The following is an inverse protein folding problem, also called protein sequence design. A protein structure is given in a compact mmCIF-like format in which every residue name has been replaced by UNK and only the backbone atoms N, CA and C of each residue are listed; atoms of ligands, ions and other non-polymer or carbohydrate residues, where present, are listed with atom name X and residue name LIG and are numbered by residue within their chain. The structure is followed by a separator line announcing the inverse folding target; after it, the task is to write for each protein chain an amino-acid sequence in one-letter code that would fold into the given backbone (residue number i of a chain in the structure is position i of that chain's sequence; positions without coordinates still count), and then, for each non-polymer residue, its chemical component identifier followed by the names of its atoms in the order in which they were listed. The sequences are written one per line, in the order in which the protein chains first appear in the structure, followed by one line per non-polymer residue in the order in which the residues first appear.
data_IF_311848310513
#
_entry.id   IF_311848310513
#
_cell.length_a   1.000
_cell.length_b   1.000
_cell.length_c   1.000
_cell.angle_alpha   90.00
_cell.angle_beta   90.00
_cell.angle_gamma   90.00
#
_symmetry.space_group_name_H-M   'P 1'
#
loop_
_entity.id
_entity.type
_entity.pdbx_description
1 polymer ?
#
# COMPACT_ATOMS: atom_id res chain seq x y z
N UNK A 1 -8.66 -13.23 6.53
CA UNK A 1 -9.68 -13.27 5.93
C UNK A 1 -10.69 -14.81 5.79
N UNK A 2 -9.96 -15.40 6.51
CA UNK A 2 -10.82 -16.38 7.49
C UNK A 2 -11.15 -16.32 8.62
N UNK A 3 -12.46 -16.93 9.09
CA UNK A 3 -12.23 -16.96 11.17
C UNK A 3 -11.48 -18.13 10.91
N UNK A 4 -10.80 -18.63 11.74
CA UNK A 4 -9.93 -19.94 12.70
C UNK A 4 -10.77 -20.93 12.54
N UNK A 5 -11.33 -22.18 12.34
CA UNK A 5 -11.85 -23.28 12.89
C UNK A 5 -12.29 -23.42 14.58
N UNK A 6 -10.89 -22.67 14.87
CA UNK A 6 -11.40 -23.10 16.59
C UNK A 6 -12.14 -22.16 17.30
N UNK A 7 -12.46 -21.45 16.44
CA UNK A 7 -13.88 -20.50 16.47
C UNK A 7 -15.21 -19.94 15.90
N UNK A 8 -15.33 -21.55 15.50
CA UNK A 8 -16.55 -22.23 14.86
C UNK A 8 -18.20 -22.15 15.61
N UNK A 9 -17.19 -22.66 17.12
CA UNK A 9 -18.67 -22.82 18.38
C UNK A 9 -18.99 -20.98 18.54
N UNK A 10 -18.00 -19.58 18.73
CA UNK A 10 -18.44 -18.50 19.28
C UNK A 10 -19.35 -17.95 18.15
N UNK A 11 -20.18 -17.06 18.79
CA UNK A 11 -20.83 -15.58 17.87
C UNK A 11 -20.13 -14.87 17.08
N UNK A 12 -19.80 -14.13 16.34
CA UNK A 12 -18.98 -13.98 15.24
C UNK A 12 -19.71 -12.49 15.03
N UNK A 13 -19.61 -11.86 15.13
CA UNK A 13 -20.49 -10.35 14.31
C UNK A 13 -18.37 -9.50 13.51
N UNK A 14 -19.20 -9.55 11.84
CA UNK A 14 -18.15 -8.78 10.84
C UNK A 14 -18.80 -7.56 11.20
N UNK A 15 -18.12 -6.30 10.97
CA UNK A 15 -18.91 -4.76 10.34
C UNK A 15 -18.01 -4.58 9.52
N UNK A 16 -18.34 -4.62 8.53
CA UNK A 16 -17.96 -3.52 7.10
C UNK A 16 -18.54 -2.46 6.65
N UNK A 17 -18.22 -1.32 6.30
CA UNK A 17 -18.23 -0.41 5.83
C UNK A 17 -18.70 -0.22 3.82
N UNK A 18 -17.93 -0.84 3.67
CA UNK A 18 -17.38 -0.95 2.34
C UNK A 18 -17.15 -2.21 1.65
N UNK A 19 -16.76 -2.36 0.41
CA UNK A 19 -16.55 -3.76 0.04
C UNK A 19 -15.81 -4.38 0.40
N UNK A 20 -16.34 -5.89 0.27
CA UNK A 20 -15.46 -6.98 1.37
C UNK A 20 -14.60 -7.11 0.48
N UNK A 21 -13.35 -7.67 1.36
CA UNK A 21 -11.85 -8.12 1.08
C UNK A 21 -10.96 -7.09 1.33
N UNK A 22 -11.15 -6.11 1.63
CA UNK A 22 -10.32 -5.04 2.00
C UNK A 22 -9.61 -4.35 1.07
N UNK A 23 -9.06 -3.31 1.16
CA UNK A 23 -7.73 -2.71 0.50
C UNK A 23 -7.14 -3.23 -0.65
N UNK A 24 -6.42 -4.35 0.00
CA UNK A 24 -5.89 -5.77 -0.90
C UNK A 24 -5.85 -5.88 -2.20
N UNK A 25 -7.37 -6.45 -1.81
CA UNK A 25 -8.15 -7.66 -2.76
C UNK A 25 -8.99 -6.56 -3.64
N UNK A 26 -9.09 -5.32 -3.41
CA UNK A 26 -10.59 -4.26 -4.07
C UNK A 26 -9.63 -3.40 -4.72
N UNK A 27 -8.40 -2.81 -4.05
CA UNK A 27 -7.66 -1.20 -4.16
C UNK A 27 -6.46 -0.98 -4.02
N UNK A 28 -5.87 -2.32 -3.62
CA UNK A 28 -4.27 -2.59 -3.34
C UNK A 28 -3.60 -3.74 -4.08
N UNK A 29 -2.74 -5.12 -3.36
CA UNK A 29 -1.79 -5.47 -3.79
C UNK A 29 -2.21 -6.47 -4.98
N UNK A 30 -3.10 -7.16 -4.83
CA UNK A 30 -3.57 -7.83 -6.18
C UNK A 30 -3.95 -7.48 -7.36
N UNK A 31 -4.71 -6.31 -7.90
CA UNK A 31 -5.48 -5.33 -8.76
C UNK A 31 -3.75 -4.27 -8.98
N UNK A 32 -2.80 -3.99 -8.09
CA UNK A 32 -1.81 -3.46 -8.65
C UNK A 32 -1.18 -4.30 -9.47
N UNK A 33 -0.66 -5.39 -8.72
CA UNK A 33 0.57 -6.77 -9.64
C UNK A 33 -0.19 -6.64 -11.12
N UNK A 34 -1.50 -7.18 -11.41
CA UNK A 34 -2.31 -7.37 -12.53
C UNK A 34 -2.57 -6.39 -13.29
N UNK A 35 -1.95 -5.07 -12.88
CA UNK A 35 -1.54 -3.92 -13.81
C UNK A 35 -0.33 -3.97 -13.97
N UNK A 36 0.63 -4.29 -13.36
CA UNK A 36 2.28 -4.33 -13.02
C UNK A 36 2.47 -5.24 -14.34
N UNK A 37 1.92 -6.59 -13.84
CA UNK A 37 2.48 -7.58 -15.43
C UNK A 37 2.50 -7.26 -16.65
N UNK A 38 1.01 -6.03 -17.00
CA UNK A 38 0.95 -5.85 -18.73
C UNK A 38 1.98 -4.92 -18.88
N UNK A 39 2.33 -3.95 -17.43
CA UNK A 39 2.90 -3.08 -17.97
C UNK A 39 5.10 -3.48 -18.29
N UNK A 40 5.15 -4.55 -17.16
CA UNK A 40 6.39 -5.22 -17.72
C UNK A 40 6.71 -5.67 -18.95
N UNK A 41 5.31 -6.26 -19.74
CA UNK A 41 5.70 -6.82 -20.69
C UNK A 41 5.33 -5.34 -22.08
N UNK A 42 5.03 -4.83 -21.82
CA UNK A 42 5.10 -2.94 -22.53
C UNK A 42 6.60 -2.60 -22.47
N UNK A 43 7.22 -2.55 -21.39
CA UNK A 43 8.43 -1.99 -21.01
C UNK A 43 9.60 -3.28 -21.52
N UNK A 44 9.26 -4.45 -21.37
CA UNK A 44 9.86 -5.45 -22.03
C UNK A 44 10.21 -5.41 -23.70
N UNK A 45 8.97 -4.83 -24.57
CA UNK A 45 8.86 -5.11 -26.08
C UNK A 45 9.43 -3.54 -26.00
N UNK A 46 9.83 -2.43 -25.46
CA UNK A 46 10.11 -1.50 -25.76
C UNK A 46 11.87 -1.55 -25.91
N UNK A 47 12.79 -2.61 -24.95
CA UNK A 47 13.86 -2.57 -24.81
C UNK A 47 14.60 -3.84 -24.97
N UNK A 48 13.64 -4.68 -25.64
CA UNK A 48 14.44 -6.26 -26.08
C UNK A 48 15.30 -5.95 -26.86
N UNK A 49 15.62 -4.74 -27.81
CA UNK A 49 16.34 -4.57 -28.82
C UNK A 49 17.83 -4.57 -28.29
N UNK A 50 18.37 -4.40 -26.83
CA UNK A 50 19.21 -4.93 -25.82
C UNK A 50 19.72 -6.47 -25.78
N UNK A 51 18.56 -7.09 -26.05
CA UNK A 51 19.13 -8.39 -26.44
C UNK A 51 18.93 -9.10 -27.34
N UNK A 52 18.56 -8.42 -28.39
CA UNK A 52 18.80 -8.80 -30.50
C UNK A 52 17.15 -8.55 -30.56
N UNK A 53 16.27 -8.37 -29.46
CA UNK A 53 15.44 -9.13 -30.16
C UNK A 53 13.97 -7.27 -30.65
N UNK A 54 13.72 -8.22 -31.85
CA UNK A 54 13.36 -6.89 -32.63
C UNK A 54 11.63 -6.63 -32.50
N UNK A 55 11.31 -6.32 -31.35
CA UNK A 55 9.56 -5.85 -31.16
C UNK A 55 9.21 -4.35 -31.17
N UNK A 56 7.84 -3.96 -31.89
CA UNK A 56 6.91 -3.11 -31.36
C UNK A 56 5.84 -2.96 -30.41
N UNK A 57 6.58 -1.98 -29.11
CA UNK A 57 4.70 -1.32 -28.79
C UNK A 57 3.85 -1.03 -29.39
N UNK A 58 2.51 -1.42 -29.89
CA UNK A 58 1.62 -0.48 -30.88
C UNK A 58 0.81 0.11 -29.76
N UNK A 59 0.70 -0.10 -28.72
CA UNK A 59 -0.39 0.34 -27.58
C UNK A 59 -0.74 -0.40 -26.61
N UNK A 60 -1.53 0.10 -25.46
CA UNK A 60 -2.59 -0.63 -24.52
C UNK A 60 -3.57 -0.73 -24.95
N UNK A 61 -4.41 -1.70 -24.84
CA UNK A 61 -5.72 -1.76 -24.46
C UNK A 61 -6.32 -1.73 -23.61
N UNK A 62 -6.36 -0.39 -22.70
CA UNK A 62 -6.79 -0.37 -21.08
C UNK A 62 -8.08 -0.98 -20.77
N UNK A 63 -8.66 -1.20 -21.26
CA UNK A 63 -10.11 -1.06 -21.50
C UNK A 63 -10.23 -3.02 -20.97
N UNK A 64 -9.16 -3.43 -22.12
CA UNK A 64 -9.10 -5.13 -21.71
C UNK A 64 -8.42 -5.13 -20.62
N UNK A 65 -7.43 -4.83 -20.16
CA UNK A 65 -6.61 -4.93 -19.28
C UNK A 65 -7.16 -4.75 -17.87
N UNK A 66 -8.33 -3.53 -17.37
CA UNK A 66 -9.16 -2.98 -15.98
C UNK A 66 -9.84 -4.37 -16.10
N UNK A 67 -11.12 -4.88 -17.21
CA UNK A 67 -12.17 -5.74 -17.54
C UNK A 67 -11.29 -7.30 -16.95
N UNK A 68 -10.18 -7.24 -17.81
CA UNK A 68 -9.90 -8.75 -16.79
C UNK A 68 -9.39 -8.82 -15.74
N UNK A 69 -8.94 -7.43 -14.99
CA UNK A 69 -8.23 -7.42 -13.75
C UNK A 69 -9.80 -7.73 -12.63
N UNK A 70 -10.72 -6.55 -13.00
CA UNK A 70 -11.86 -6.84 -12.32
C UNK A 70 -12.72 -7.77 -12.40
N UNK A 71 -12.98 -8.26 -13.70
CA UNK A 71 -13.71 -9.53 -14.29
C UNK A 71 -13.50 -10.47 -12.71
N UNK A 72 -12.49 -10.51 -12.56
CA UNK A 72 -11.57 -11.76 -11.38
C UNK A 72 -11.87 -11.34 -10.38
N UNK A 73 -11.59 -10.25 -9.78
CA UNK A 73 -11.94 -9.49 -8.18
C UNK A 73 -13.49 -9.53 -7.68
N UNK A 74 -14.11 -8.72 -8.11
CA UNK A 74 -15.69 -8.46 -8.29
C UNK A 74 -16.36 -9.60 -7.84
N UNK A 75 -16.23 -10.96 -8.89
CA UNK A 75 -16.82 -11.90 -8.17
C UNK A 75 -16.34 -12.52 -6.80
N UNK A 76 -14.96 -12.37 -6.92
CA UNK A 76 -14.50 -12.82 -5.59
C UNK A 76 -15.03 -12.16 -3.99
N UNK A 77 -15.13 -10.47 -4.58
CA UNK A 77 -15.19 -9.80 -3.18
C UNK A 77 -17.16 -10.36 -3.16
N UNK A 78 -18.26 -10.23 -4.10
CA UNK A 78 -19.44 -10.66 -4.15
C UNK A 78 -19.71 -12.18 -3.32
N UNK A 79 -18.85 -12.93 -3.53
CA UNK A 79 -18.87 -14.54 -3.12
C UNK A 79 -18.52 -14.11 -1.85
N UNK A 80 -17.25 -13.70 -1.33
CA UNK A 80 -16.30 -13.62 -0.25
C UNK A 80 -18.18 -12.77 1.18
N UNK A 81 -18.75 -12.18 0.48
CA UNK A 81 -19.58 -11.05 1.50
C UNK A 81 -20.87 -11.71 1.17
N UNK A 82 -21.69 -12.91 0.25
CA UNK A 82 -22.33 -13.86 0.48
C UNK A 82 -22.18 -15.39 1.12
N UNK A 83 -21.05 -15.47 1.38
CA UNK A 83 -20.58 -16.50 2.24
C UNK A 83 -20.41 -16.58 3.99
N UNK A 84 -20.01 -14.69 4.04
CA UNK A 84 -20.72 -14.25 5.79
C UNK A 84 -21.86 -13.63 5.61
N UNK A 85 -22.56 -13.66 4.87
CA UNK A 85 -23.96 -13.80 5.01
C UNK A 85 -24.98 -14.61 5.43
N UNK A 86 -24.40 -15.52 5.08
CA UNK A 86 -25.48 -16.64 4.69
C UNK A 86 -24.87 -18.00 4.69
N UNK A 87 -23.50 -18.23 3.94
CA UNK A 87 -22.79 -19.02 4.39
C UNK A 87 -21.71 -19.66 5.96
N UNK A 88 -22.11 -19.02 6.52
CA UNK A 88 -21.26 -19.13 7.95
C UNK A 88 -22.23 -18.79 8.98
N UNK A 89 -22.49 -20.03 9.40
CA UNK A 89 -23.78 -19.85 10.50
C UNK A 89 -23.33 -18.97 11.92
N UNK A 90 -22.40 -19.36 12.26
CA UNK A 90 -21.91 -18.42 13.56
C UNK A 90 -21.52 -17.27 13.18
N UNK A 91 -21.71 -16.67 12.07
CA UNK A 91 -20.90 -15.16 11.39
C UNK A 91 -22.32 -14.50 11.60
N UNK A 92 -22.49 -13.36 12.19
CA UNK A 92 -23.60 -11.99 11.54
C UNK A 92 -22.82 -11.17 10.96
N UNK A 93 -22.88 -11.14 9.84
CA UNK A 93 -22.81 -9.52 9.21
C UNK A 93 -23.40 -8.43 9.20
N UNK A 94 -23.08 -7.13 9.66
CA UNK A 94 -23.42 -6.30 9.90
C UNK A 94 -22.66 -5.39 8.87
N UNK A 95 -23.60 -4.24 7.82
CA UNK A 95 -22.91 -3.41 6.97
C UNK A 95 -23.04 -2.16 7.33
N UNK A 96 -21.77 -1.40 7.99
CA UNK A 96 -22.43 0.48 7.53
C UNK A 96 -21.01 0.54 8.94
N UNK A 97 -21.10 1.73 9.19
CA UNK A 97 -19.54 2.59 9.77
C UNK A 97 -19.50 2.43 11.53
N UNK A 98 -19.10 1.88 12.16
CA UNK A 98 -18.75 1.70 13.53
C UNK A 98 -18.11 2.83 13.83
N UNK A 99 -18.61 2.90 14.97
CA UNK A 99 -17.70 4.31 15.68
C UNK A 99 -17.76 3.67 17.47
N UNK A 100 -16.92 3.48 18.31
CA UNK A 100 -17.33 3.21 19.78
C UNK A 100 -17.71 4.48 20.21
N UNK A 101 -18.88 4.29 21.21
CA UNK A 101 -19.45 5.39 21.91
C UNK A 101 -19.12 5.32 23.47
N UNK A 102 -18.54 4.23 23.72
CA UNK A 102 -17.74 3.30 25.31
C UNK A 102 -16.97 2.27 24.89
N UNK A 103 -16.20 2.22 26.33
CA UNK A 103 -14.77 1.09 26.19
C UNK A 103 -15.13 -0.34 25.40
N UNK A 104 -16.53 -0.54 25.28
CA UNK A 104 -16.94 -2.12 24.72
C UNK A 104 -17.85 -2.15 24.18
N UNK A 105 -18.74 -1.35 23.25
CA UNK A 105 -19.85 -0.68 22.49
C UNK A 105 -19.58 0.15 21.20
N UNK A 106 -19.90 -0.02 20.12
CA UNK A 106 -19.67 0.49 19.14
C UNK A 106 -21.29 1.02 18.41
N UNK A 107 -21.22 2.00 17.76
CA UNK A 107 -22.48 2.26 17.20
C UNK A 107 -22.22 2.07 16.09
N UNK A 108 -23.16 1.38 15.24
CA UNK A 108 -23.22 1.20 13.61
C UNK A 108 -24.76 1.31 13.19
N UNK A 109 -24.80 2.87 12.45
CA UNK A 109 -25.44 3.16 11.73
C UNK A 109 -26.47 3.12 12.67
N UNK A 110 -26.45 3.92 14.10
CA UNK A 110 -27.85 3.70 14.93
C UNK A 110 -28.07 2.72 15.82
N UNK A 111 -27.46 1.14 15.54
CA UNK A 111 -27.32 0.06 16.47
C UNK A 111 -26.24 -0.03 17.26
N UNK A 112 -26.51 -0.72 18.53
CA UNK A 112 -25.58 -0.77 19.35
C UNK A 112 -25.28 -1.79 19.48
N UNK A 113 -23.75 -2.10 19.72
CA UNK A 113 -23.17 -3.83 19.46
C UNK A 113 -22.37 -3.38 20.80
N UNK A 114 -22.57 -4.68 21.36
CA UNK A 114 -21.66 -4.90 22.28
C UNK A 114 -20.73 -6.49 22.13
N UNK A 115 -19.57 -6.34 22.85
CA UNK A 115 -18.78 -7.89 22.57
C UNK A 115 -17.65 -8.07 23.78
N UNK A 116 -17.49 -9.08 24.26
CA UNK A 116 -16.07 -9.13 25.33
C UNK A 116 -15.28 -9.03 24.68
N UNK A 117 -15.12 -9.50 22.99
CA UNK A 117 -13.93 -9.31 22.54
C UNK A 117 -13.69 -8.43 21.27
N UNK A 118 -13.30 -7.62 20.79
CA UNK A 118 -13.14 -6.60 19.50
C UNK A 118 -12.05 -7.32 18.87
N UNK A 119 -11.93 -7.42 17.86
CA UNK A 119 -10.17 -7.12 16.73
C UNK A 119 -10.88 -6.24 16.06
N UNK A 120 -10.19 -4.96 16.13
CA UNK A 120 -9.99 -4.03 15.32
C UNK A 120 -9.03 -3.75 14.02
N UNK A 121 -9.50 -4.05 13.29
CA UNK A 121 -9.28 -4.36 11.55
C UNK A 121 -9.19 -2.98 10.69
N UNK A 122 -9.88 -2.37 11.23
CA UNK A 122 -10.41 -0.74 10.04
C UNK A 122 -9.11 -0.35 9.00
N UNK A 123 -8.05 -0.57 8.82
CA UNK A 123 -7.12 -0.07 8.11
C UNK A 123 -6.69 1.32 8.27
N UNK A 124 -6.50 1.90 6.73
CA UNK A 124 -6.45 3.33 6.78
C UNK A 124 -6.78 3.68 5.48
N UNK A 125 -6.73 5.04 5.24
CA UNK A 125 -6.86 5.49 4.47
C UNK A 125 -6.08 6.49 3.43
N UNK A 126 -6.02 7.13 1.77
CA UNK A 126 -5.29 8.36 1.35
C UNK A 126 -5.25 9.60 2.32
N UNK A 127 -4.14 10.15 2.39
CA UNK A 127 -3.72 11.09 3.11
C UNK A 127 -3.91 12.27 2.10
N UNK A 128 -4.92 13.33 1.88
CA UNK A 128 -4.81 14.00 0.99
C UNK A 128 -4.16 15.44 1.08
N UNK A 129 -3.44 16.19 0.67
CA UNK A 129 -2.75 17.20 1.17
C UNK A 129 -3.09 18.58 0.67
N UNK A 130 -3.57 19.59 1.51
CA UNK A 130 -4.23 20.37 1.34
C UNK A 130 -3.39 21.63 0.37
N UNK A 131 -3.33 21.65 -1.15
CA UNK A 131 -2.82 22.03 -2.22
C UNK A 131 -4.53 22.51 -2.59
N UNK A 132 -4.53 24.07 -2.59
CA UNK A 132 -5.34 24.82 -3.29
C UNK A 132 -6.07 24.63 -4.47
N UNK A 133 -7.16 24.45 -4.68
CA UNK A 133 -7.89 23.70 -5.85
C UNK A 133 -7.61 22.07 -5.92
N UNK A 134 -6.90 21.51 -5.07
CA UNK A 134 -7.20 20.14 -5.32
C UNK A 134 -8.58 19.64 -5.00
N UNK A 135 -9.27 19.86 -4.45
CA UNK A 135 -10.81 18.94 -3.85
C UNK A 135 -11.75 19.72 -5.10
N UNK A 136 -11.69 20.60 -5.85
CA UNK A 136 -12.39 21.09 -6.46
C UNK A 136 -12.46 20.69 -7.82
N UNK A 137 -10.52 20.65 -8.60
CA UNK A 137 -10.52 20.22 -9.64
C UNK A 137 -10.83 18.55 -9.77
N UNK A 138 -10.61 17.72 -8.50
CA UNK A 138 -10.90 16.12 -8.26
C UNK A 138 -9.58 15.72 -8.54
N UNK A 139 -9.73 14.68 -8.07
CA UNK A 139 -8.37 14.08 -8.17
C UNK A 139 -8.48 11.98 -7.84
N UNK A 140 -7.93 11.30 -8.20
CA UNK A 140 -7.59 9.94 -8.09
C UNK A 140 -6.73 9.79 -6.80
N UNK A 141 -7.28 8.58 -6.32
CA UNK A 141 -6.12 7.84 -5.22
C UNK A 141 -6.16 6.32 -5.20
N UNK A 142 -5.33 5.67 -4.58
CA UNK A 142 -5.19 4.11 -5.23
C UNK A 142 -6.24 3.31 -5.33
N UNK A 143 -7.12 4.08 -4.42
CA UNK A 143 -8.52 3.67 -4.27
C UNK A 143 -9.69 3.70 -5.88
N UNK A 144 -8.83 4.62 -6.53
CA UNK A 144 -9.98 4.61 -7.96
C UNK A 144 -9.28 5.01 -8.91
N UNK A 145 -7.75 4.97 -9.00
CA UNK A 145 -7.14 5.13 -10.38
C UNK A 145 -7.21 4.05 -11.12
N UNK A 146 -6.83 2.88 -10.72
CA UNK A 146 -6.97 1.40 -11.48
C UNK A 146 -8.76 1.36 -12.27
N UNK A 147 -9.55 1.94 -11.80
CA UNK A 147 -10.56 1.47 -12.36
C UNK A 147 -10.92 2.74 -13.72
N UNK A 148 -10.11 3.70 -13.90
CA UNK A 148 -10.08 5.00 -14.72
C UNK A 148 -11.25 4.22 -16.08
N UNK A 149 -11.96 4.70 -16.43
CA UNK A 149 -12.58 4.40 -17.95
C UNK A 149 -12.03 4.10 -19.40
N UNK A 150 -10.50 5.24 -19.34
CA UNK A 150 -9.42 5.22 -20.28
C UNK A 150 -8.00 5.59 -19.76
N UNK A 151 -7.34 5.06 -20.48
CA UNK A 151 -5.60 5.37 -20.15
C UNK A 151 -5.53 6.95 -20.54
N UNK A 152 -5.42 7.69 -19.44
CA UNK A 152 -4.93 9.22 -19.46
C UNK A 152 -3.97 9.21 -20.56
N UNK A 153 -3.81 9.98 -21.41
CA UNK A 153 -2.37 10.79 -21.75
C UNK A 153 -1.61 11.29 -21.27
N UNK A 154 -1.88 12.04 -20.31
CA UNK A 154 -0.60 12.74 -19.21
C UNK A 154 -1.49 12.21 -17.60
N UNK A 155 -0.24 11.74 -16.76
CA UNK A 155 -0.84 12.16 -15.18
C UNK A 155 0.32 12.89 -14.49
N UNK A 156 -0.36 13.31 -14.20
CA UNK A 156 0.65 13.42 -12.35
C UNK A 156 -0.12 13.33 -11.43
N UNK A 157 1.22 12.99 -10.90
CA UNK A 157 1.25 11.56 -9.66
C UNK A 157 2.24 13.27 -8.35
N UNK A 158 1.22 12.62 -7.11
CA UNK A 158 1.89 13.97 -6.30
C UNK A 158 1.93 12.26 -4.69
N UNK A 159 3.42 12.81 -4.47
CA UNK A 159 3.96 11.77 -3.74
C UNK A 159 5.07 10.60 -4.51
N UNK A 160 6.26 10.46 -4.03
CA UNK A 160 7.02 9.15 -3.78
C UNK A 160 7.73 8.39 -3.48
N UNK A 161 6.07 7.67 -2.81
CA UNK A 161 6.14 6.42 -2.30
C UNK A 161 6.00 5.05 -2.55
N UNK A 162 5.95 4.12 -2.11
CA UNK A 162 5.44 2.47 -3.22
C UNK A 162 4.20 2.59 -4.24
N UNK A 163 3.28 3.39 -3.47
CA UNK A 163 1.96 3.51 -4.32
C UNK A 163 1.99 4.80 -5.59
N UNK A 164 3.00 5.63 -5.73
CA UNK A 164 3.56 6.46 -7.03
C UNK A 164 4.03 5.94 -7.52
N UNK A 165 5.28 5.01 -7.21
CA UNK A 165 6.26 3.99 -8.43
C UNK A 165 5.74 3.55 -8.94
N UNK A 166 4.89 2.55 -8.04
CA UNK A 166 4.08 1.11 -8.75
C UNK A 166 2.54 1.79 -10.00
N UNK A 167 2.57 2.78 -9.54
CA UNK A 167 1.04 3.95 -10.33
C UNK A 167 2.11 3.85 -11.37
N UNK A 168 3.44 4.90 -10.94
CA UNK A 168 4.23 5.29 -12.19
C UNK A 168 4.49 4.10 -13.49
N UNK A 169 5.25 3.43 -12.86
CA UNK A 169 5.28 2.07 -13.59
C UNK A 169 4.50 1.41 -14.53
N UNK A 170 3.29 1.72 -13.96
CA UNK A 170 2.06 1.04 -14.87
C UNK A 170 1.46 2.08 -15.54
N UNK A 171 1.38 3.55 -15.37
CA UNK A 171 0.73 3.85 -16.79
C UNK A 171 1.88 4.79 -17.87
N UNK A 172 2.79 4.90 -17.23
CA UNK A 172 4.32 5.21 -18.04
C UNK A 172 4.74 3.65 -19.07
N UNK A 173 4.37 2.60 -18.22
CA UNK A 173 4.83 1.32 -19.31
C UNK A 173 3.61 1.07 -20.38
N UNK A 174 2.66 1.43 -20.22
CA UNK A 174 0.82 1.29 -20.88
C UNK A 174 1.25 2.75 -22.32
N UNK A 175 1.83 3.62 -21.81
CA UNK A 175 2.13 4.58 -22.97
C UNK A 175 1.91 6.43 -22.31
N UNK A 176 1.03 6.21 -20.92
CA UNK A 176 1.28 7.38 -20.59
C UNK A 176 2.22 8.26 -20.04
N UNK A 177 2.27 9.68 -20.15
CA UNK A 177 3.19 10.77 -19.98
C UNK A 177 3.32 10.70 -18.80
N UNK A 178 4.10 10.16 -17.85
CA UNK A 178 4.00 10.50 -15.91
C UNK A 178 4.74 11.60 -15.79
N UNK A 179 4.27 12.65 -14.28
CA UNK A 179 5.00 13.29 -13.90
C UNK A 179 4.82 13.24 -12.67
N UNK A 180 5.60 12.85 -11.62
CA UNK A 180 5.60 12.52 -10.53
C UNK A 180 6.56 13.86 -9.61
N UNK A 181 5.71 14.77 -8.69
CA UNK A 181 6.02 15.71 -7.94
C UNK A 181 6.06 15.21 -6.52
N UNK A 182 7.37 15.08 -6.09
CA UNK A 182 7.68 14.42 -4.48
C UNK A 182 8.58 15.29 -4.13
N UNK A 183 8.12 15.92 -2.62
CA UNK A 183 8.73 16.74 -1.69
C UNK A 183 10.48 16.28 -1.41
N UNK A 184 10.99 14.89 -1.24
CA UNK A 184 11.85 14.11 -1.26
C UNK A 184 12.95 14.67 -2.66
N UNK A 185 14.33 14.73 -2.62
CA UNK A 185 14.95 14.39 -3.45
C UNK A 185 15.27 13.04 -4.17
N UNK A 186 14.67 12.12 -3.66
CA UNK A 186 14.77 10.58 -3.68
C UNK A 186 13.07 10.34 -4.06
N UNK A 187 13.09 9.11 -5.12
CA UNK A 187 11.79 8.50 -4.45
C UNK A 187 12.33 7.61 -3.36
N UNK A 188 10.81 6.55 -2.92
CA UNK A 188 11.15 5.59 -1.85
C UNK A 188 12.10 6.19 -0.50
N UNK A 189 12.05 6.84 -0.37
CA UNK A 189 12.89 7.37 1.01
C UNK A 189 12.52 6.85 2.17
N UNK A 190 12.07 5.73 1.91
CA UNK A 190 12.15 4.90 3.51
C UNK A 190 13.10 3.65 3.09
N UNK A 191 13.55 3.52 1.87
CA UNK A 191 14.33 2.11 1.87
C UNK A 191 16.01 2.58 2.05
N UNK A 192 16.88 2.13 1.99
CA UNK A 192 18.25 2.38 2.18
C UNK A 192 18.85 3.38 1.32
N UNK A 193 19.33 4.11 1.31
CA UNK A 193 19.27 5.59 0.62
C UNK A 193 20.61 5.20 -0.65
N UNK A 194 21.76 3.91 -0.62
CA UNK A 194 21.70 3.60 -2.41
C UNK A 194 20.66 2.96 -3.05
N UNK A 195 19.68 2.46 -2.52
CA UNK A 195 18.57 1.88 -3.24
C UNK A 195 17.71 3.28 -4.06
N UNK A 196 17.40 3.59 -2.57
CA UNK A 196 16.15 5.37 -3.31
C UNK A 196 17.17 5.60 -4.29
N UNK A 197 18.55 6.07 -3.94
CA UNK A 197 19.27 7.08 -5.03
C UNK A 197 19.13 6.19 -6.50
N UNK A 198 20.14 4.98 -6.75
CA UNK A 198 19.69 4.53 -8.16
C UNK A 198 18.84 4.59 -8.48
N UNK A 199 17.67 4.07 -7.72
CA UNK A 199 15.87 3.50 -7.75
C UNK A 199 15.73 4.89 -8.75
N UNK A 200 15.84 6.13 -8.24
CA UNK A 200 15.40 7.49 -8.62
C UNK A 200 15.94 7.80 -9.82
N UNK A 201 17.51 7.66 -10.45
CA UNK A 201 17.92 7.94 -11.41
C UNK A 201 17.83 7.01 -12.18
N UNK A 202 17.33 5.52 -12.26
CA UNK A 202 17.08 4.99 -13.39
C UNK A 202 15.10 4.98 -13.46
N UNK A 203 14.29 4.80 -12.92
CA UNK A 203 13.12 5.52 -12.95
C UNK A 203 12.66 6.62 -13.59
N UNK A 204 13.69 7.43 -13.57
CA UNK A 204 13.36 8.54 -14.28
C UNK A 204 14.18 8.71 -15.65
N UNK A 205 14.46 8.07 -15.57
CA UNK A 205 14.77 7.74 -17.42
C UNK A 205 13.62 7.11 -18.23
N UNK A 206 12.18 7.28 -17.83
CA UNK A 206 11.17 6.46 -18.08
C UNK A 206 9.72 8.14 -17.53
N UNK A 207 10.53 8.43 -16.64
CA UNK A 207 9.06 9.30 -16.04
C UNK A 207 9.79 10.71 -15.56
N UNK A 208 8.88 12.33 -16.09
CA UNK A 208 9.56 13.22 -15.29
C UNK A 208 9.17 13.11 -14.16
N UNK A 209 10.74 14.08 -13.13
CA UNK A 209 10.67 14.23 -11.99
C UNK A 209 10.63 15.46 -11.53
N UNK A 210 9.88 15.92 -10.58
CA UNK A 210 9.99 17.10 -10.06
C UNK A 210 10.09 16.89 -8.26
N UNK A 211 11.55 16.60 -8.23
CA UNK A 211 11.81 16.39 -6.58
C UNK A 211 12.50 17.75 -6.16
N UNK A 212 11.98 17.72 -4.79
CA UNK A 212 12.41 18.44 -3.81
C UNK A 212 11.33 19.25 -3.58
N UNK A 213 9.98 19.58 -4.20
CA UNK A 213 8.69 20.16 -5.06
C UNK A 213 7.71 19.70 -4.12
N UNK A 214 6.68 20.18 -4.02
CA UNK A 214 5.31 19.82 -3.49
C UNK A 214 4.27 21.08 -4.55
N UNK A 215 3.59 20.68 -5.08
CA UNK A 215 2.59 21.65 -5.99
C UNK A 215 1.87 22.19 -4.81
N UNK A 216 1.89 23.40 -5.05
CA UNK A 216 1.20 24.84 -4.60
C UNK A 216 -0.28 25.04 -5.24
N UNK A 217 -0.47 24.86 -6.34
CA UNK A 217 -1.75 24.60 -6.86
C UNK A 217 -1.75 23.77 -7.46
N UNK A 218 -3.48 23.64 -7.91
CA UNK A 218 -4.02 22.78 -9.40
C UNK A 218 -5.36 23.49 -9.36
N UNK A 219 -5.36 23.26 -10.79
CA UNK A 219 -6.58 24.05 -11.19
C UNK A 219 -6.90 23.80 -13.13
N UNK A 220 -7.93 23.45 -13.38
CA UNK A 220 -8.74 23.18 -14.51
C UNK A 220 -8.41 24.36 -15.69
N UNK A 221 -8.15 23.63 -16.77
CA UNK A 221 -7.80 24.40 -17.92
C UNK A 221 -7.97 24.00 -19.17
N UNK A 222 -8.07 25.17 -19.95
CA UNK A 222 -8.89 24.39 -21.24
C UNK A 222 -8.40 23.17 -22.02
N UNK A 223 -7.02 22.94 -21.52
CA UNK A 223 -6.21 21.49 -21.96
C UNK A 223 -6.02 19.94 -20.94
N UNK A 224 -6.37 20.78 -19.90
CA UNK A 224 -6.88 19.46 -18.73
C UNK A 224 -6.53 19.81 -17.48
N UNK A 225 -5.68 19.73 -16.40
CA UNK A 225 -5.23 20.05 -15.21
C UNK A 225 -4.22 20.65 -14.83
N UNK A 226 -3.79 22.22 -14.85
CA UNK A 226 -2.80 22.50 -14.57
C UNK A 226 -2.45 22.32 -13.06
N UNK A 227 -0.98 22.00 -12.61
CA UNK A 227 -0.25 21.82 -12.14
C UNK A 227 0.80 22.48 -11.33
N UNK A 228 1.27 23.49 -10.59
CA UNK A 228 1.71 25.04 -10.43
C UNK A 228 2.77 24.04 -9.05
N UNK A 229 3.99 24.50 -9.50
CA UNK A 229 5.30 24.01 -8.50
C UNK A 229 6.13 25.45 -8.32
N UNK A 230 6.82 25.20 -7.25
CA UNK A 230 8.15 26.53 -7.39
C UNK A 230 8.95 26.67 -8.59
N UNK A 231 8.94 25.13 -9.24
CA UNK A 231 9.86 25.42 -10.24
C UNK A 231 9.16 25.24 -11.54
N UNK A 232 7.99 25.67 -11.85
CA UNK A 232 7.25 25.51 -13.17
C UNK A 232 5.54 24.97 -12.85
N UNK A 233 5.13 24.57 -14.06
CA UNK A 233 3.82 24.29 -14.36
C UNK A 233 3.43 23.41 -15.58
N UNK A 234 3.26 22.38 -15.14
CA UNK A 234 2.72 21.04 -15.82
C UNK A 234 1.04 20.79 -15.98
N UNK A 235 0.65 20.67 -17.15
CA UNK A 235 -0.41 20.48 -17.58
C UNK A 235 -0.87 18.91 -17.92
N UNK A 236 -1.87 18.18 -17.20
CA UNK A 236 -2.10 16.71 -17.04
C UNK A 236 -3.58 16.01 -17.46
N UNK A 237 -3.67 15.43 -17.73
CA UNK A 237 -5.49 15.31 -17.52
C UNK A 237 -5.99 14.55 -16.43
N UNK A 238 -5.12 13.78 -15.71
CA UNK A 238 -5.56 13.09 -14.07
C UNK A 238 -4.81 13.39 -13.51
N UNK A 239 -5.09 13.38 -11.90
CA UNK A 239 -3.77 13.34 -10.95
C UNK A 239 -4.28 12.06 -10.11
N UNK A 240 -2.99 11.69 -9.71
CA UNK A 240 -3.44 10.52 -8.44
C UNK A 240 -2.42 10.89 -7.16
N UNK A 241 -3.32 11.18 -6.51
CA UNK A 241 -2.68 11.48 -5.07
C UNK A 241 -1.89 10.57 -4.09
N UNK A 242 -1.44 10.49 -4.22
CA UNK A 242 -0.34 9.20 -3.43
C UNK A 242 0.54 9.80 -2.20
N UNK A 243 0.56 10.35 -0.94
CA UNK A 243 1.12 11.31 -0.66
C UNK A 243 1.42 10.87 0.81
N UNK A 244 0.81 9.14 1.30
CA UNK A 244 0.68 8.52 2.46
C UNK A 244 -0.47 7.93 2.44
N UNK A 245 -0.56 7.24 3.72
CA UNK A 245 -2.01 6.98 4.35
C UNK A 245 -1.97 6.93 5.98
N UNK A 246 -3.56 7.28 6.10
CA UNK A 246 -3.73 7.32 7.58
C UNK A 246 -4.49 6.35 8.15
N UNK A 247 -4.36 6.09 9.26
CA UNK A 247 -5.55 4.88 10.36
C UNK A 247 -6.75 5.45 10.34
N UNK A 248 -7.77 4.34 10.50
CA UNK A 248 -8.68 4.92 10.47
C UNK A 248 -8.98 5.23 11.80
N UNK A 249 -8.31 5.46 13.13
CA UNK A 249 -8.69 5.06 14.56
C UNK A 249 -9.48 6.28 14.49
N UNK A 250 -9.54 7.39 14.04
CA UNK A 250 -10.70 8.49 14.21
C UNK A 250 -11.80 8.28 13.69
N UNK A 251 -12.21 7.81 12.92
CA UNK A 251 -13.17 6.99 12.51
C UNK A 251 -13.95 6.30 13.10
N UNK A 252 -13.04 5.43 13.75
CA UNK A 252 -13.43 4.45 14.69
C UNK A 252 -14.39 5.23 16.46
N UNK A 253 -13.68 6.28 16.34
CA UNK A 253 -13.93 7.34 17.80
C UNK A 253 -13.33 6.51 19.01
N UNK A 254 -11.77 5.78 18.51
CA UNK A 254 -11.24 5.07 19.44
C UNK A 254 -10.54 5.84 21.33
N UNK A 255 -10.76 7.44 20.77
CA UNK A 255 -10.89 7.93 22.37
C UNK A 255 -11.83 7.55 23.21
N UNK A 256 -13.57 7.46 22.72
CA UNK A 256 -14.58 6.98 23.28
C UNK A 256 -14.65 5.63 24.07
N UNK A 257 -13.25 4.91 23.50
CA UNK A 257 -13.37 3.38 24.31
C UNK A 257 -11.99 3.48 25.13
N UNK A 258 -11.06 4.97 24.89
CA UNK A 258 -10.06 4.88 26.00
C UNK A 258 -8.61 4.07 25.83
N UNK A 259 -8.56 3.99 24.29
CA UNK A 259 -7.49 3.49 23.43
C UNK A 259 -6.75 4.83 23.66
N UNK A 260 -5.03 3.98 23.69
CA UNK A 260 -4.11 4.97 23.38
C UNK A 260 -3.83 4.50 21.99
N UNK A 261 -3.22 5.73 21.63
CA UNK A 261 -2.52 6.06 19.99
C UNK A 261 -1.26 6.24 19.82
N UNK A 262 -0.63 5.92 19.09
CA UNK A 262 0.96 6.75 19.03
C UNK A 262 0.92 7.82 18.17
N UNK A 263 1.70 8.42 18.11
CA UNK A 263 1.46 10.14 17.62
C UNK A 263 0.81 10.38 16.11
N UNK A 264 1.12 8.98 15.47
CA UNK A 264 0.69 9.05 14.03
C UNK A 264 -0.59 8.45 14.13
N UNK A 265 -1.64 8.16 15.03
CA UNK A 265 -2.67 8.35 15.13
C UNK A 265 -3.12 6.37 15.11
N UNK A 266 -2.19 5.52 14.86
CA UNK A 266 -2.14 4.06 15.13
C UNK A 266 -2.37 4.24 16.82
N UNK A 267 -3.62 2.63 16.85
CA UNK A 267 -3.43 2.00 18.07
C UNK A 267 -2.17 1.59 18.99
N UNK A 268 -2.53 1.78 19.82
CA UNK A 268 -1.06 1.45 20.26
C UNK A 268 -1.63 -0.11 20.62
N UNK A 269 -0.31 -1.41 20.59
CA UNK A 269 -0.24 -2.74 20.45
C UNK A 269 0.82 -3.11 21.33
N UNK A 270 0.55 -4.23 22.45
CA UNK A 270 1.77 -5.07 22.66
C UNK A 270 2.35 -5.72 21.74
N UNK A 271 3.15 -6.81 22.03
CA UNK A 271 3.55 -7.87 21.05
C UNK A 271 2.28 -9.13 20.85
N UNK A 272 1.59 -9.22 21.59
CA UNK A 272 0.09 -10.10 21.07
C UNK A 272 -0.92 -9.67 20.90
N UNK A 273 -0.34 -8.01 20.18
CA UNK A 273 -1.83 -7.80 19.59
C UNK A 273 -2.91 -7.01 20.70
N UNK A 274 -2.78 -6.97 21.79
CA UNK A 274 -3.55 -6.71 22.80
C UNK A 274 -3.67 -5.36 22.93
N UNK A 275 -4.35 -4.26 23.57
CA UNK A 275 -4.54 -2.79 23.30
C UNK A 275 -4.21 -2.48 25.06
N UNK A 276 -4.64 -1.49 24.98
CA UNK A 276 -4.26 -1.19 26.81
C UNK A 276 -5.78 -1.24 27.29
N UNK A 277 -6.75 -1.38 26.42
CA UNK A 277 -8.16 -2.12 27.00
C UNK A 277 -8.33 -3.53 27.25
N UNK A 278 -8.92 -4.22 27.93
CA UNK A 278 -8.54 -5.45 27.96
C UNK A 278 -9.98 -5.61 27.32
N UNK A 279 -9.69 -7.23 26.21
CA UNK A 279 -10.65 -7.38 25.56
C UNK A 279 -10.75 -6.48 23.92
N UNK A 280 -9.78 -6.00 23.58
CA UNK A 280 -9.64 -5.54 22.83
C UNK A 280 -8.58 -5.16 21.70
N UNK A 281 -8.13 -5.65 20.77
CA UNK A 281 -6.98 -5.83 19.86
C UNK A 281 -7.05 -5.09 18.93
N UNK A 282 -5.99 -4.73 18.50
CA UNK A 282 -5.73 -3.87 16.60
C UNK A 282 -4.58 -4.60 16.07
N UNK A 283 -5.04 -4.78 14.40
CA UNK A 283 -3.78 -5.08 13.55
C UNK A 283 -3.54 -4.46 12.40
N UNK A 284 -3.09 -4.95 11.45
CA UNK A 284 -2.82 -4.21 10.18
C UNK A 284 -2.83 -2.80 10.41
N UNK A 285 -2.73 -1.69 8.80
CA UNK A 285 -2.66 -0.75 9.21
C UNK A 285 -3.44 0.47 10.20
N UNK A 286 -4.28 -0.09 10.87
CA UNK A 286 -4.80 0.59 12.21
C UNK A 286 -3.64 0.23 13.47
N UNK A 287 -2.71 -0.82 13.83
CA UNK A 287 -1.87 -0.67 14.52
C UNK A 287 -0.58 -0.83 14.04
N UNK A 288 -0.38 -0.21 12.85
CA UNK A 288 1.39 -0.41 12.38
C UNK A 288 1.45 0.83 11.37
N UNK A 289 3.05 1.21 11.16
CA UNK A 289 2.87 1.60 9.45
C UNK A 289 3.78 1.01 8.45
N UNK A 290 3.01 -0.34 8.54
CA UNK A 290 4.11 -1.24 7.66
C UNK A 290 3.54 -1.43 6.44
N UNK A 291 2.14 -1.42 6.54
CA UNK A 291 1.24 -1.27 5.64
C UNK A 291 1.23 -2.41 4.37
N UNK A 292 1.31 -3.38 5.23
CA UNK A 292 1.16 -4.91 4.34
C UNK A 292 0.79 -6.25 4.99
N UNK A 293 0.22 -6.21 4.03
CA UNK A 293 -1.24 -7.14 4.11
C UNK A 293 -0.27 -8.72 4.72
N UNK A 294 0.62 -9.32 4.19
CA UNK A 294 1.35 -10.44 4.87
C UNK A 294 1.83 -10.32 6.14
N UNK A 295 1.80 -9.15 6.76
CA UNK A 295 2.27 -8.73 8.29
C UNK A 295 0.63 -8.67 8.97
N UNK A 296 -0.11 -8.09 8.34
CA UNK A 296 -1.27 -7.85 9.04
C UNK A 296 -2.35 -9.46 8.45
N UNK A 297 -1.30 -10.14 8.52
CA UNK A 297 -2.36 -11.52 7.71
C UNK A 297 -1.31 -12.60 9.31
N UNK A 298 -0.38 -12.06 9.73
CA UNK A 298 0.44 -12.55 10.24
C UNK A 298 0.20 -12.28 12.01
N UNK A 299 -0.38 -11.15 12.15
CA UNK A 299 -0.69 -10.75 13.30
C UNK A 299 -2.33 -10.92 13.24
N UNK A 300 -2.77 -10.81 12.49
CA UNK A 300 -4.33 -11.63 12.48
C UNK A 300 -4.23 -13.04 13.02
N UNK A 301 -3.43 -14.26 13.16
CA UNK A 301 -3.47 -15.39 13.19
C UNK A 301 -2.67 -15.00 14.84
N UNK A 302 -2.23 -14.40 15.50
CA UNK A 302 -1.45 -14.22 16.82
C UNK A 302 -2.65 -13.57 17.38
N UNK A 303 -3.52 -12.23 17.30
CA UNK A 303 -4.65 -11.87 17.68
C UNK A 303 -5.64 -13.20 18.07
N UNK A 304 -6.29 -13.95 16.62
CA UNK A 304 -7.35 -15.10 17.06
C UNK A 304 -6.93 -15.96 17.92
N UNK A 305 -5.66 -16.40 18.12
CA UNK A 305 -5.03 -17.07 19.01
C UNK A 305 -5.16 -17.26 20.16
N UNK A 306 -4.86 -15.71 20.56
CA UNK A 306 -4.30 -14.87 22.06
C UNK A 306 -5.76 -14.83 22.44
N UNK A 307 -6.96 -14.29 21.46
CA UNK A 307 -8.28 -14.41 21.95
C UNK A 307 -9.09 -15.65 22.47
N UNK A 308 -8.71 -16.64 21.65
CA UNK A 308 -9.22 -17.97 21.84
C UNK A 308 -8.70 -19.04 22.92
N UNK A 309 -7.03 -18.53 23.06
CA UNK A 309 -6.44 -19.24 23.81
C UNK A 309 -5.50 -18.04 25.52
N UNK A 310 -6.41 -17.57 26.29
CA UNK A 310 -5.49 -17.00 26.95
C UNK A 310 -4.32 -17.44 27.96
N UNK A 311 -4.45 -18.48 28.22
CA UNK A 311 -3.63 -19.57 28.52
C UNK A 311 -2.45 -19.93 27.84
N UNK A 312 -2.16 -19.82 26.61
CA UNK A 312 -1.32 -19.99 25.90
C UNK A 312 -0.94 -18.89 24.36
N UNK A 313 -0.08 -17.79 25.16
CA UNK A 313 -0.56 -16.81 24.25
C UNK A 313 1.00 -16.90 23.26
N UNK A 314 0.84 -15.94 22.02
CA UNK A 314 1.91 -15.66 21.22
C UNK A 314 2.08 -14.23 20.81
N UNK A 315 3.35 -14.15 20.63
CA UNK A 315 3.56 -13.02 20.33
C UNK A 315 3.82 -12.51 18.96
N UNK A 316 4.09 -11.08 18.34
CA UNK A 316 4.15 -10.76 16.66
C UNK A 316 5.61 -10.67 17.06
N UNK A 317 6.61 -10.74 15.63
CA UNK A 317 8.22 -10.55 15.70
C UNK A 317 8.10 -9.62 14.68
N UNK A 318 8.63 -8.43 14.52
CA UNK A 318 8.92 -7.34 13.82
C UNK A 318 10.15 -7.32 13.12
N UNK A 319 11.29 -8.03 13.99
CA UNK A 319 12.51 -8.26 13.46
C UNK A 319 12.78 -8.27 11.98
N UNK A 320 12.43 -8.85 11.02
CA UNK A 320 12.48 -9.55 9.90
C UNK A 320 10.98 -8.99 8.88
N UNK A 321 10.66 -7.58 8.60
CA UNK A 321 9.62 -7.97 7.82
C UNK A 321 9.91 -7.45 6.15
N UNK A 322 9.57 -8.36 5.48
CA UNK A 322 10.40 -8.24 4.01
C UNK A 322 9.20 -6.95 3.36
N UNK A 323 9.36 -6.48 2.41
CA UNK A 323 8.69 -5.43 1.44
C UNK A 323 8.79 -5.55 -0.01
N UNK A 324 8.55 -5.23 -1.17
CA UNK A 324 8.64 -5.23 -2.19
C UNK A 324 7.88 -4.17 -3.11
N UNK A 325 8.53 -3.13 -4.47
CA UNK A 325 7.76 -2.57 -4.76
C UNK A 325 8.51 -2.82 -6.08
N UNK A 326 7.04 -3.47 -6.99
CA UNK A 326 7.09 -3.72 -7.81
C UNK A 326 6.71 -2.55 -9.04
N UNK A 327 8.00 -2.62 -9.62
CA UNK A 327 8.37 -1.49 -10.72
C UNK A 327 9.01 -1.84 -11.57
N UNK A 328 9.39 -1.33 -12.22
CA UNK A 328 10.88 -1.30 -13.25
C UNK A 328 12.09 -0.68 -13.59
N UNK A 329 12.81 -1.08 -11.99
CA UNK A 329 13.76 -1.71 -11.38
C UNK A 329 12.81 -2.34 -10.29
N UNK A 330 12.58 -3.63 -10.19
CA UNK A 330 12.11 -3.99 -8.99
C UNK A 330 12.84 -3.80 -7.63
N UNK A 331 12.13 -3.07 -6.56
CA UNK A 331 13.32 -2.90 -4.92
C UNK A 331 12.42 -4.11 -3.84
N UNK A 332 13.54 -4.79 -3.44
CA UNK A 332 12.73 -5.37 -2.30
C UNK A 332 13.69 -5.09 -1.04
N UNK A 333 13.31 -5.39 0.09
CA UNK A 333 14.08 -5.11 1.37
C UNK A 333 13.89 -6.07 2.19
N UNK A 334 14.40 -6.39 3.35
CA UNK A 334 14.14 -7.22 4.56
C UNK A 334 15.17 -6.75 5.63
N UNK A 335 14.63 -6.53 6.65
CA UNK A 335 15.58 -6.36 8.07
C UNK A 335 16.02 -4.73 8.14
N UNK A 336 17.26 -4.42 8.59
CA UNK A 336 17.48 -2.66 8.72
C UNK A 336 17.99 -1.98 7.43
N UNK A 337 17.96 -0.60 6.62
CA UNK A 337 18.68 -0.12 6.30
C UNK A 337 20.00 0.16 6.97
N UNK A 338 20.83 0.83 6.16
CA UNK A 338 21.83 0.72 6.42
C UNK A 338 21.76 2.26 7.75
N UNK A 339 21.31 3.04 7.10
CA UNK A 339 20.96 4.63 8.20
C UNK A 339 20.24 3.80 9.22
N UNK A 340 19.28 3.32 9.22
CA UNK A 340 18.99 2.52 10.85
C UNK A 340 19.72 1.44 11.25
N UNK A 341 20.23 1.01 11.05
CA UNK A 341 21.32 0.53 11.88
C UNK A 341 22.48 1.30 12.54
N UNK A 342 22.99 2.55 11.51
CA UNK A 342 24.10 3.69 11.82
C UNK A 342 22.97 4.17 13.29
N UNK A 343 22.02 4.76 12.88
CA UNK A 343 20.57 5.02 14.03
C UNK A 343 21.09 4.54 15.29
N UNK A 344 20.73 3.26 15.54
CA UNK A 344 20.57 2.14 16.42
C UNK A 344 21.82 2.02 17.39
N UNK A 345 23.21 2.70 16.57
CA UNK A 345 24.38 2.62 17.08
C UNK A 345 25.32 0.48 16.84
N UNK A 346 24.58 0.18 15.69
CA UNK A 346 25.14 -1.05 15.49
C UNK A 346 26.78 -1.17 14.95
N UNK A 347 27.49 -2.14 14.85
CA UNK A 347 28.41 -2.00 14.43
C UNK A 347 28.61 -3.29 13.09
N UNK A 348 28.24 -3.09 12.47
CA UNK A 348 28.08 -4.08 11.16
C UNK A 348 29.52 -3.23 9.98
N UNK A 349 29.28 -4.77 8.65
CA UNK A 349 29.97 -4.68 7.64
C UNK A 349 28.53 -4.66 6.64
N UNK A 350 29.16 -3.87 5.20
CA UNK A 350 28.12 -3.59 4.14
C UNK A 350 28.93 -4.52 3.36
N UNK A 351 28.66 -5.57 2.64
CA UNK A 351 28.70 -5.99 1.51
C UNK A 351 27.46 -5.66 0.00
N UNK A 352 28.30 -5.57 -0.85
CA UNK A 352 27.78 -4.59 -2.09
C UNK A 352 28.01 -5.53 -3.46
N UNK A 353 26.82 -6.39 -4.34
CA UNK A 353 27.26 -7.30 -5.38
C UNK A 353 26.17 -6.41 -6.55
N UNK A 354 26.80 -6.04 -7.66
CA UNK A 354 25.96 -5.45 -8.97
C UNK A 354 25.71 -6.78 -9.74
N UNK A 355 24.65 -6.42 -10.05
CA UNK A 355 24.08 -7.79 -11.12
C UNK A 355 24.79 -7.75 -12.75
N UNK A 356 25.17 -6.75 -12.94
CA UNK A 356 26.62 -6.74 -14.20
C UNK A 356 27.57 -7.26 -13.50
N UNK A 357 27.93 -7.92 -12.22
CA UNK A 357 28.80 -8.95 -12.31
C UNK A 357 28.38 -10.27 -11.77
N UNK A 358 27.17 -10.50 -12.62
CA UNK A 358 26.99 -11.74 -12.11
C UNK A 358 26.25 -12.16 -13.44
N UNK A 359 26.06 -13.64 -13.73
CA UNK A 359 25.77 -14.35 -14.87
C UNK A 359 24.51 -14.17 -15.33
N UNK A 360 23.32 -14.05 -14.55
CA UNK A 360 22.13 -13.65 -14.97
C UNK A 360 21.63 -12.24 -15.24
N UNK A 361 22.38 -11.75 -14.74
CA UNK A 361 22.88 -9.77 -14.77
C UNK A 361 23.27 -9.90 -16.04
N UNK A 362 24.16 -10.85 -16.87
CA UNK A 362 24.56 -10.87 -17.77
C UNK A 362 23.36 -11.02 -18.68
N UNK A 363 22.92 -12.09 -18.56
CA UNK A 363 21.63 -12.36 -19.31
C UNK A 363 20.45 -11.38 -19.70
N UNK A 364 20.54 -10.62 -18.56
CA UNK A 364 19.39 -9.32 -18.43
C UNK A 364 19.76 -8.27 -19.55
N UNK A 365 20.92 -8.44 -19.53
CA UNK A 365 22.02 -6.68 -19.66
C UNK A 365 21.26 -6.35 -18.95
N UNK A 366 21.78 -6.01 -17.61
CA UNK A 366 21.20 -5.37 -16.03
C UNK A 366 22.97 -4.46 -15.71
N UNK A 367 22.83 -3.37 -16.15
CA UNK A 367 23.75 -2.30 -15.67
C UNK A 367 23.62 -1.84 -14.27
N UNK A 368 22.34 -1.87 -13.89
CA UNK A 368 21.83 -1.32 -12.80
C UNK A 368 21.59 -1.40 -11.44
N UNK A 369 21.04 -2.99 -11.44
CA UNK A 369 20.20 -3.41 -10.50
C UNK A 369 21.75 -4.12 -9.48
N UNK A 370 21.76 -3.97 -7.89
CA UNK A 370 22.45 -4.64 -6.99
C UNK A 370 22.09 -5.29 -6.23
N UNK A 371 22.41 -6.29 -5.70
CA UNK A 371 22.22 -6.40 -4.25
C UNK A 371 22.82 -5.94 -2.81
N UNK A 372 22.97 -5.39 -1.95
CA UNK A 372 22.76 -4.80 -0.55
C UNK A 372 22.80 -5.87 0.57
N UNK A 373 23.55 -5.95 1.52
CA UNK A 373 23.56 -6.99 2.79
C UNK A 373 24.20 -5.83 3.91
N UNK A 374 23.73 -5.91 4.57
CA UNK A 374 24.53 -5.47 5.85
C UNK A 374 24.56 -6.79 7.10
N UNK A 375 25.81 -7.18 7.96
CA UNK A 375 26.37 -8.29 8.46
C UNK A 375 26.58 -7.72 10.15
N UNK A 376 25.74 -8.01 10.68
CA UNK A 376 26.11 -7.57 11.97
C UNK A 376 27.34 -8.26 12.44
N UNK A 377 28.57 -7.17 13.45
CA UNK A 377 29.61 -8.03 13.77
C UNK A 377 29.60 -9.01 14.89
N UNK A 378 28.94 -8.39 15.36
CA UNK A 378 28.52 -8.95 16.84
C UNK A 378 27.60 -10.44 17.00
N UNK A 379 27.07 -11.02 16.30
CA UNK A 379 25.80 -12.10 15.65
C UNK A 379 26.39 -13.32 14.69
#
# INVERSE_FOLDING_TARGET
NSIPSYLDDWNIAIVERDVFGGTCLNRGCIPSKMFVYPADVAVASRTSEKLGIDTQFNGADWAAIRDRVFGLIDPIVSSGRDYRATGSPNVTLIEGTAAFVDEHTLDVEGRRITAPHMLLAAGARPVVPPIAGLMETGFHTSDSIMRLPELPARLGIIGGGFIAVEMGHVFSGLGTQVTIFNRSNTLLREFDHDISSTFTEVFGERVDLMLGHVPTKVERVADGIKITCAIGETVVDEILVATGREPNSDLLDVDAAGLDCHHHGTVAVDDTMATNVAGIWAIGDLANNYQLKHLANAEAAVAFWNIAHPDDVRHQSYKAVPSAVFSNPQVATVGLTEQEAIKQGRSFSVGRRDYSGTAYGWAMADTSGFAKVLVDDET
#
